data_IF_958237919933
#
_entry.id   IF_958237919933
#
_cell.length_a   1.000
_cell.length_b   1.000
_cell.length_c   1.000
_cell.angle_alpha   90.00
_cell.angle_beta   90.00
_cell.angle_gamma   90.00
#
_symmetry.space_group_name_H-M   'P 1'
#
loop_
_entity.id
_entity.type
_entity.pdbx_description
1 polymer ?
#
# COMPACT_ATOMS: atom_id res chain seq x y z
N UNK A 1 -57.50 19.70 -40.79
CA UNK A 1 -57.14 18.55 -39.84
C UNK A 1 -55.52 18.45 -40.73
N UNK A 2 -54.64 18.79 -39.53
CA UNK A 2 -53.23 18.67 -39.61
C UNK A 2 -52.87 17.28 -39.13
N UNK A 3 -52.58 16.78 -40.28
CA UNK A 3 -51.81 15.22 -39.67
C UNK A 3 -50.41 14.75 -38.70
N UNK A 4 -50.28 15.08 -37.36
CA UNK A 4 -49.25 14.95 -36.86
C UNK A 4 -48.33 13.79 -37.59
N UNK A 5 -47.38 14.54 -38.06
CA UNK A 5 -45.97 13.33 -38.22
C UNK A 5 -45.67 13.14 -37.13
N UNK A 6 -45.59 11.28 -36.98
CA UNK A 6 -45.03 11.30 -35.66
C UNK A 6 -43.28 11.59 -36.12
N UNK A 7 -43.21 12.31 -35.19
CA UNK A 7 -41.06 12.62 -34.56
C UNK A 7 -40.66 11.26 -34.27
N UNK A 8 -40.42 10.57 -34.88
CA UNK A 8 -39.78 9.37 -34.23
C UNK A 8 -38.51 9.88 -33.83
N UNK A 9 -38.39 9.55 -32.18
CA UNK A 9 -38.09 9.99 -31.53
C UNK A 9 -36.17 9.48 -31.57
N UNK A 10 -35.43 10.86 -32.04
CA UNK A 10 -34.23 10.45 -32.21
C UNK A 10 -33.60 10.56 -31.54
N UNK A 11 -34.08 10.51 -30.13
CA UNK A 11 -32.95 10.39 -28.77
C UNK A 11 -32.75 8.74 -28.12
N UNK A 12 -32.97 7.80 -29.29
CA UNK A 12 -32.77 6.43 -28.80
C UNK A 12 -31.22 6.11 -28.52
N UNK A 13 -30.63 6.81 -28.43
CA UNK A 13 -28.38 6.80 -27.96
C UNK A 13 -28.10 6.93 -26.75
N UNK A 14 -29.09 6.59 -26.10
CA UNK A 14 -28.93 5.96 -24.85
C UNK A 14 -27.37 5.03 -24.73
N UNK A 15 -26.45 5.45 -23.99
CA UNK A 15 -25.44 4.36 -23.48
C UNK A 15 -25.89 2.92 -23.08
N UNK A 16 -25.51 2.10 -23.35
CA UNK A 16 -26.39 0.72 -23.27
C UNK A 16 -25.06 0.56 -21.34
N UNK A 17 -25.89 -0.31 -20.56
CA UNK A 17 -25.22 0.00 -19.15
C UNK A 17 -24.18 -1.05 -18.85
N UNK A 18 -23.94 -1.59 -19.94
CA UNK A 18 -22.63 -2.40 -19.99
C UNK A 18 -21.35 -1.28 -20.21
N UNK A 19 -21.53 -0.16 -21.02
CA UNK A 19 -20.92 0.64 -21.05
C UNK A 19 -20.60 1.81 -20.35
N UNK A 20 -22.11 2.38 -19.69
CA UNK A 20 -21.90 3.02 -17.93
C UNK A 20 -20.79 2.39 -17.22
N UNK A 21 -20.98 1.09 -17.05
CA UNK A 21 -20.08 0.18 -15.90
C UNK A 21 -19.10 0.32 -16.03
N UNK A 22 -18.09 -0.17 -17.42
CA UNK A 22 -17.00 0.05 -17.77
C UNK A 22 -16.15 1.62 -17.87
N UNK A 23 -17.26 2.61 -18.04
CA UNK A 23 -16.91 3.64 -17.82
C UNK A 23 -17.17 3.95 -16.23
N UNK A 24 -17.77 3.75 -15.43
CA UNK A 24 -17.64 3.65 -13.71
C UNK A 24 -16.55 3.67 -13.19
N UNK A 25 -15.69 2.92 -13.56
CA UNK A 25 -14.75 2.00 -13.02
C UNK A 25 -13.53 3.65 -13.08
N UNK A 26 -13.43 4.10 -13.88
CA UNK A 26 -12.64 5.17 -14.06
C UNK A 26 -13.13 6.38 -13.04
N UNK A 27 -13.69 6.69 -12.05
CA UNK A 27 -14.56 7.40 -11.72
C UNK A 27 -13.95 7.77 -10.18
N UNK A 28 -13.31 8.55 -10.24
CA UNK A 28 -12.57 9.36 -8.58
C UNK A 28 -13.30 9.02 -7.62
N UNK A 29 -14.69 9.86 -8.13
CA UNK A 29 -15.40 9.70 -6.68
C UNK A 29 -17.04 9.18 -7.24
N UNK A 30 -17.48 8.33 -7.04
CA UNK A 30 -18.68 7.46 -7.17
C UNK A 30 -19.78 8.17 -6.70
N UNK A 31 -19.86 8.96 -5.86
CA UNK A 31 -20.73 9.92 -5.16
C UNK A 31 -21.93 10.89 -5.88
N UNK A 32 -20.46 11.75 -6.53
CA UNK A 32 -20.50 12.92 -7.67
C UNK A 32 -21.11 12.98 -8.82
N UNK A 33 -20.73 11.37 -9.15
CA UNK A 33 -21.46 10.65 -10.15
C UNK A 33 -22.93 10.03 -9.99
N UNK A 34 -23.48 9.46 -9.19
CA UNK A 34 -24.44 8.65 -8.54
C UNK A 34 -25.62 10.15 -8.39
N UNK A 35 -25.37 10.82 -7.75
CA UNK A 35 -25.98 12.07 -7.87
C UNK A 35 -26.63 12.90 -8.85
N UNK A 36 -25.66 12.77 -10.10
CA UNK A 36 -26.08 13.26 -11.77
C UNK A 36 -27.41 13.15 -12.22
N UNK A 37 -27.43 11.65 -11.83
CA UNK A 37 -28.76 11.32 -12.69
C UNK A 37 -29.35 10.36 -11.79
N UNK A 38 -30.44 9.57 -12.45
CA UNK A 38 -31.22 8.55 -11.90
C UNK A 38 -30.42 7.12 -12.04
N UNK A 39 -29.74 7.16 -13.50
CA UNK A 39 -29.39 6.05 -14.53
C UNK A 39 -27.78 6.00 -13.97
N UNK A 40 -27.50 6.76 -13.71
CA UNK A 40 -25.79 6.80 -12.43
C UNK A 40 -25.71 6.31 -11.52
N UNK A 41 -27.06 6.64 -11.08
CA UNK A 41 -27.60 6.56 -9.46
C UNK A 41 -27.39 4.70 -9.28
N UNK A 42 -28.47 4.46 -10.52
CA UNK A 42 -28.44 2.88 -10.57
C UNK A 42 -26.89 2.35 -10.80
N UNK A 43 -26.35 2.69 -11.90
CA UNK A 43 -24.85 2.01 -11.33
C UNK A 43 -23.86 2.01 -10.47
N UNK A 44 -23.94 3.22 -9.67
CA UNK A 44 -23.32 3.12 -8.26
C UNK A 44 -23.84 2.19 -7.44
N UNK A 45 -25.27 1.84 -7.27
CA UNK A 45 -25.74 0.28 -6.59
C UNK A 45 -25.64 -0.76 -6.93
N UNK A 46 -25.42 -1.39 -8.62
CA UNK A 46 -24.75 -2.22 -8.95
C UNK A 46 -23.47 -2.72 -8.09
N UNK A 47 -23.45 -3.92 -8.22
CA UNK A 47 -23.01 -4.93 -7.74
C UNK A 47 -22.12 -5.00 -8.44
N UNK A 48 -21.77 -5.01 -9.90
CA UNK A 48 -21.01 -5.79 -10.76
C UNK A 48 -20.11 -4.26 -11.49
N UNK A 49 -20.83 -3.29 -11.22
CA UNK A 49 -20.04 -1.80 -11.36
C UNK A 49 -19.21 -1.20 -10.13
N UNK A 50 -20.03 -2.12 -8.65
CA UNK A 50 -18.83 -1.41 -7.36
C UNK A 50 -17.68 -3.04 -7.71
N UNK A 51 -17.67 -3.73 -8.08
CA UNK A 51 -16.58 -4.71 -7.77
C UNK A 51 -15.99 -4.31 -9.27
N UNK A 52 -16.12 -4.17 -10.17
CA UNK A 52 -15.46 -3.57 -11.03
C UNK A 52 -14.38 -2.13 -10.92
N UNK A 53 -15.20 -1.06 -10.07
CA UNK A 53 -14.65 -0.09 -9.80
C UNK A 53 -13.56 -0.38 -8.50
N UNK A 54 -14.12 -0.84 -7.44
CA UNK A 54 -13.13 -1.11 -6.38
C UNK A 54 -12.01 -2.42 -6.60
N UNK A 55 -11.86 -3.30 -7.81
CA UNK A 55 -10.91 -3.59 -8.21
C UNK A 55 -9.57 -2.92 -9.26
N UNK A 56 -10.30 -2.30 -9.86
CA UNK A 56 -9.58 -0.80 -10.80
C UNK A 56 -8.81 0.10 -9.78
N UNK A 57 -9.45 0.12 -8.91
CA UNK A 57 -9.05 1.40 -8.02
C UNK A 57 -7.85 1.02 -7.56
N UNK A 58 -7.73 -0.12 -6.42
CA UNK A 58 -7.46 -1.02 -5.53
C UNK A 58 -6.54 -1.57 -5.71
N UNK A 59 -6.52 -2.94 -7.40
CA UNK A 59 -5.58 -3.83 -7.50
C UNK A 59 -6.83 -4.97 -6.54
N UNK A 60 -6.26 -6.31 -7.14
CA UNK A 60 -6.95 -7.52 -6.86
C UNK A 60 -6.52 -8.04 -5.82
N UNK A 61 -5.41 -7.26 -5.17
CA UNK A 61 -4.46 -8.07 -4.39
C UNK A 61 -6.09 -7.29 -2.60
N UNK A 62 -6.01 -6.03 -2.77
CA UNK A 62 -6.63 -5.17 -1.57
C UNK A 62 -7.81 -4.47 -1.82
N UNK A 63 -8.62 -4.90 -2.77
CA UNK A 63 -9.79 -4.73 -3.05
C UNK A 63 -10.95 -5.21 -2.45
N UNK A 64 -10.80 -6.18 -1.42
CA UNK A 64 -11.52 -7.08 -0.61
C UNK A 64 -11.59 -6.32 0.93
N UNK A 65 -10.37 -5.80 0.95
CA UNK A 65 -9.48 -5.09 2.09
C UNK A 65 -10.41 -3.24 2.26
N UNK A 66 -9.95 -2.84 1.21
CA UNK A 66 -10.37 -1.88 0.72
C UNK A 66 -12.32 -1.59 0.64
N UNK A 67 -12.52 -2.66 0.06
CA UNK A 67 -14.59 -2.45 -0.37
C UNK A 67 -14.97 -2.62 1.32
N UNK A 68 -14.43 -3.76 2.12
CA UNK A 68 -14.94 -3.92 3.58
C UNK A 68 -14.72 -2.43 4.35
N UNK A 69 -13.37 -1.52 4.09
CA UNK A 69 -13.56 -0.25 5.23
C UNK A 69 -14.52 1.05 4.48
N UNK A 70 -14.43 0.95 3.44
CA UNK A 70 -15.73 1.62 2.73
C UNK A 70 -17.11 1.47 3.49
N UNK A 71 -17.50 0.13 4.54
CA UNK A 71 -18.41 -0.22 5.43
C UNK A 71 -19.67 -0.52 4.55
N UNK A 72 -20.85 -0.74 5.16
CA UNK A 72 -22.00 -1.63 5.09
C UNK A 72 -22.76 -0.73 3.89
N UNK A 73 -22.43 0.05 4.02
CA UNK A 73 -23.59 0.58 2.46
C UNK A 73 -22.90 0.80 0.92
N UNK A 74 -20.99 0.54 0.76
CA UNK A 74 -20.58 -0.08 -0.17
C UNK A 74 -20.80 -1.81 -0.32
N UNK A 75 -20.44 -2.21 0.86
CA UNK A 75 -20.17 -4.02 0.99
C UNK A 75 -21.31 -4.45 1.31
N UNK A 76 -22.03 -5.41 -0.23
CA UNK A 76 -23.19 -6.27 0.27
C UNK A 76 -22.67 -8.27 0.27
N UNK A 77 -23.35 -8.66 0.08
CA UNK A 77 -22.84 -10.72 -0.56
C UNK A 77 -22.67 -10.65 -1.95
N UNK A 78 -23.89 -9.69 -2.68
CA UNK A 78 -23.48 -9.49 -4.20
C UNK A 78 -22.28 -8.83 -4.36
N UNK A 79 -21.74 -7.52 -3.74
CA UNK A 79 -20.60 -7.20 -3.99
C UNK A 79 -19.58 -7.83 -3.66
N UNK A 80 -19.33 -8.66 -2.34
CA UNK A 80 -18.45 -9.82 -2.26
C UNK A 80 -18.36 -10.87 -3.23
N UNK A 81 -19.42 -11.66 -3.68
CA UNK A 81 -19.45 -12.56 -4.62
C UNK A 81 -18.99 -11.74 -5.98
N UNK A 82 -19.24 -10.53 -6.31
CA UNK A 82 -19.02 -9.66 -7.82
C UNK A 82 -17.66 -9.99 -7.68
N UNK A 83 -17.03 -9.36 -6.59
CA UNK A 83 -15.23 -9.15 -6.40
C UNK A 83 -14.65 -10.48 -6.90
N UNK A 84 -14.67 -11.64 -5.69
CA UNK A 84 -14.30 -12.91 -5.96
C UNK A 84 -14.45 -13.51 -7.65
N UNK A 85 -15.44 -13.19 -7.62
CA UNK A 85 -15.85 -13.91 -9.50
C UNK A 85 -15.22 -13.14 -10.60
N UNK A 86 -14.45 -11.99 -10.14
CA UNK A 86 -13.84 -10.89 -10.86
C UNK A 86 -12.26 -11.27 -10.84
N UNK A 87 -12.14 -11.99 -9.77
CA UNK A 87 -10.14 -12.27 -9.60
C UNK A 87 -10.13 -11.70 -8.65
N UNK A 88 -11.01 -11.16 -7.49
CA UNK A 88 -10.63 -10.34 -6.21
C UNK A 88 -9.31 -11.14 -5.53
N UNK A 89 -8.46 -10.89 -4.72
CA UNK A 89 -7.83 -11.97 -3.98
C UNK A 89 -8.50 -12.43 -2.43
N UNK A 90 -8.87 -13.53 -2.43
CA UNK A 90 -9.83 -14.02 -0.93
C UNK A 90 -8.23 -14.78 -0.65
N UNK A 91 -7.52 -14.32 0.51
CA UNK A 91 -6.46 -14.82 1.10
C UNK A 91 -6.53 -14.98 2.52
N UNK A 92 -5.84 -16.15 2.85
CA UNK A 92 -6.06 -16.92 4.37
C UNK A 92 -5.42 -15.82 5.20
N UNK A 93 -4.46 -14.68 4.49
CA UNK A 93 -4.16 -13.89 6.10
C UNK A 93 -5.28 -12.74 6.06
N UNK A 94 -5.87 -12.21 4.66
CA UNK A 94 -6.92 -11.18 4.86
C UNK A 94 -8.15 -11.82 5.59
N UNK A 95 -8.53 -13.05 5.79
CA UNK A 95 -9.72 -13.73 6.52
C UNK A 95 -9.27 -13.78 8.07
N UNK A 96 -7.85 -14.08 7.88
CA UNK A 96 -7.47 -14.14 9.37
C UNK A 96 -7.10 -12.85 10.67
N UNK A 97 -6.99 -11.81 9.41
CA UNK A 97 -7.29 -10.37 9.74
C UNK A 97 -8.51 -9.62 9.98
N UNK A 98 -9.24 -10.16 9.05
CA UNK A 98 -10.99 -10.04 8.95
C UNK A 98 -11.60 -10.26 10.37
N UNK A 99 -10.73 -12.12 10.51
CA UNK A 99 -11.72 -11.87 12.04
C UNK A 99 -11.46 -11.68 13.11
N UNK A 100 -9.72 -11.19 12.97
CA UNK A 100 -9.46 -10.43 14.49
C UNK A 100 -10.16 -9.01 14.49
N UNK A 101 -10.41 -8.11 13.64
CA UNK A 101 -10.92 -6.67 13.84
C UNK A 101 -12.87 -6.95 12.97
N UNK A 102 -12.97 -7.87 13.30
CA UNK A 102 -14.63 -8.14 13.09
C UNK A 102 -14.95 -7.98 14.45
N UNK A 103 -16.44 -7.37 14.58
CA UNK A 103 -17.35 -7.18 15.94
C UNK A 103 -16.63 -7.01 17.05
N UNK A 104 -14.89 -5.64 16.77
CA UNK A 104 -13.93 -5.13 18.15
C UNK A 104 -14.56 -4.07 18.39
N UNK A 105 -15.66 -3.23 18.18
CA UNK A 105 -15.98 -2.38 18.07
C UNK A 105 -17.73 -2.36 17.91
N UNK A 106 -18.27 -1.88 18.91
CA UNK A 106 -19.99 -1.22 19.10
C UNK A 106 -20.14 -0.09 19.95
N UNK A 107 -20.35 0.79 18.28
CA UNK A 107 -20.76 2.29 19.34
C UNK A 107 -21.52 2.30 20.52
N UNK A 108 -22.69 1.15 20.07
CA UNK A 108 -23.73 1.36 21.24
C UNK A 108 -23.50 0.83 22.62
N UNK A 109 -22.84 0.33 22.94
CA UNK A 109 -22.41 -0.36 24.08
C UNK A 109 -20.68 0.59 24.73
N UNK A 110 -20.33 1.33 23.74
CA UNK A 110 -18.89 2.16 24.39
C UNK A 110 -19.94 3.19 24.99
N UNK A 111 -21.01 3.93 24.41
CA UNK A 111 -21.68 4.83 25.00
C UNK A 111 -22.73 4.50 25.82
N UNK A 112 -22.73 3.45 26.13
CA UNK A 112 -23.48 2.50 27.33
C UNK A 112 -22.78 2.11 28.81
N UNK A 113 -21.40 1.91 27.86
CA UNK A 113 -20.19 2.17 28.94
C UNK A 113 -20.02 3.64 29.65
N UNK A 114 -19.94 4.38 28.68
CA UNK A 114 -19.83 5.61 29.00
C UNK A 114 -20.89 6.51 29.99
N UNK A 115 -22.09 6.37 29.98
CA UNK A 115 -22.90 6.87 30.32
C UNK A 115 -23.58 6.25 31.80
N UNK A 116 -23.19 4.60 31.87
CA UNK A 116 -23.09 4.11 32.98
C UNK A 116 -22.37 3.69 34.23
N UNK A 117 -20.95 4.16 33.24
CA UNK A 117 -19.86 3.89 34.38
C UNK A 117 -19.58 5.71 35.41
N UNK A 118 -20.93 5.82 35.79
CA UNK A 118 -20.88 6.77 37.08
C UNK A 118 -19.97 6.86 38.35
N UNK A 119 -18.85 6.88 38.00
CA UNK A 119 -17.92 6.98 39.17
C UNK A 119 -16.91 8.05 38.99
N UNK A 120 -16.51 9.02 39.37
CA UNK A 120 -15.32 9.91 39.00
C UNK A 120 -14.11 10.05 39.22
N UNK A 121 -13.79 8.79 38.46
CA UNK A 121 -12.63 8.47 38.29
C UNK A 121 -12.03 7.83 37.06
N UNK A 122 -12.32 8.04 36.04
CA UNK A 122 -12.58 7.64 34.35
C UNK A 122 -12.30 8.65 33.27
N UNK A 123 -11.87 9.91 33.69
CA UNK A 123 -11.77 10.19 32.53
C UNK A 123 -10.93 10.65 31.59
N UNK A 124 -10.18 9.52 32.11
CA UNK A 124 -8.60 9.32 31.15
C UNK A 124 -9.06 8.07 30.35
N UNK A 125 -9.80 7.23 30.81
CA UNK A 125 -10.68 5.93 29.99
C UNK A 125 -11.65 6.38 29.18
N UNK A 126 -12.79 7.25 29.70
CA UNK A 126 -13.98 7.73 28.90
C UNK A 126 -13.51 8.91 27.34
N UNK A 127 -12.14 9.33 27.70
CA UNK A 127 -10.88 9.64 26.63
C UNK A 127 -10.38 8.43 25.63
N UNK A 128 -9.90 7.55 26.25
CA UNK A 128 -9.34 6.58 25.66
C UNK A 128 -10.69 5.76 24.94
N UNK A 129 -11.78 5.78 25.58
CA UNK A 129 -12.74 5.01 24.80
C UNK A 129 -13.64 6.26 23.89
N UNK A 130 -13.33 7.32 23.69
CA UNK A 130 -13.42 8.26 22.51
C UNK A 130 -12.40 8.44 21.62
N UNK A 131 -11.43 8.10 21.75
CA UNK A 131 -10.16 8.03 20.57
C UNK A 131 -9.88 6.45 20.53
N UNK A 132 -10.60 5.60 20.46
CA UNK A 132 -10.94 4.21 20.12
C UNK A 132 -11.24 4.90 18.38
N UNK A 133 -10.02 4.53 17.72
CA UNK A 133 -10.29 4.30 16.26
C UNK A 133 -11.17 3.39 15.74
N UNK A 134 -12.27 3.72 15.03
CA UNK A 134 -13.10 2.31 14.98
C UNK A 134 -12.25 1.52 13.90
N UNK A 135 -12.47 -0.13 14.12
CA UNK A 135 -11.23 -0.93 14.00
C UNK A 135 -11.95 -1.26 12.38
N UNK A 136 -11.00 -1.51 11.03
CA UNK A 136 -11.49 -1.49 10.11
C UNK A 136 -12.17 -2.20 9.33
N UNK A 137 -12.82 -3.44 10.06
CA UNK A 137 -13.74 -4.51 9.98
C UNK A 137 -14.81 -4.90 10.96
N UNK A 138 -14.94 -3.34 11.65
CA UNK A 138 -15.90 -3.73 12.82
C UNK A 138 -17.54 -4.00 11.96
N UNK A 139 -18.09 -2.67 11.54
CA UNK A 139 -19.10 -2.52 11.13
C UNK A 139 -19.31 -3.22 9.64
N UNK A 140 -18.77 -4.40 9.31
CA UNK A 140 -18.94 -5.30 8.39
C UNK A 140 -20.49 -6.23 8.73
N UNK A 141 -21.28 -5.71 7.85
CA UNK A 141 -22.73 -6.87 7.83
C UNK A 141 -22.48 -8.32 8.11
N UNK A 142 -22.80 -9.19 8.96
CA UNK A 142 -22.64 -9.95 9.48
C UNK A 142 -22.91 -11.01 8.63
N UNK A 143 -24.01 -11.18 7.64
CA UNK A 143 -24.02 -11.90 6.10
C UNK A 143 -22.75 -12.23 5.50
N UNK A 144 -21.82 -10.64 5.00
CA UNK A 144 -21.29 -10.63 4.44
C UNK A 144 -19.85 -11.46 4.66
N UNK A 145 -19.85 -11.14 6.74
CA UNK A 145 -18.92 -12.08 6.96
C UNK A 145 -18.78 -13.21 7.18
N UNK A 146 -20.13 -13.95 7.34
CA UNK A 146 -20.38 -15.24 7.00
C UNK A 146 -20.05 -15.47 5.88
N UNK A 147 -20.38 -15.23 4.71
CA UNK A 147 -19.92 -14.80 2.98
C UNK A 147 -18.30 -15.49 3.13
N UNK A 148 -18.04 -14.37 3.77
CA UNK A 148 -16.60 -14.22 3.41
C UNK A 148 -15.76 -15.71 3.85
N UNK A 149 -16.03 -16.05 5.41
CA UNK A 149 -15.44 -17.02 5.92
C UNK A 149 -15.75 -18.53 5.49
N UNK A 150 -17.26 -18.44 4.93
CA UNK A 150 -17.58 -20.10 3.91
C UNK A 150 -16.84 -19.81 2.79
N UNK A 151 -16.92 -18.72 1.89
CA UNK A 151 -15.93 -18.52 0.56
C UNK A 151 -14.44 -19.78 1.04
N UNK A 152 -13.68 -18.68 1.84
CA UNK A 152 -12.33 -18.90 2.18
C UNK A 152 -12.35 -20.28 3.21
N UNK A 153 -13.40 -20.95 3.73
CA UNK A 153 -13.05 -22.29 4.42
C UNK A 153 -13.19 -23.10 2.95
N UNK A 154 -13.50 -23.26 2.30
CA UNK A 154 -14.35 -23.70 1.05
C UNK A 154 -12.58 -23.82 0.11
N UNK A 155 -12.10 -22.81 0.24
CA UNK A 155 -10.82 -22.55 -0.81
C UNK A 155 -9.24 -23.31 -0.13
N UNK A 156 -9.37 -22.92 1.22
CA UNK A 156 -8.45 -23.82 1.89
C UNK A 156 -8.55 -25.29 3.23
N UNK A 157 -9.43 -25.62 2.68
CA UNK A 157 -9.78 -27.50 3.45
C UNK A 157 -9.23 -27.67 4.38
N UNK A 158 -9.27 -27.33 5.38
CA UNK A 158 -8.43 -27.75 6.89
C UNK A 158 -7.82 -26.76 7.43
N UNK A 159 -6.83 -26.20 6.33
CA UNK A 159 -5.75 -25.85 6.85
C UNK A 159 -5.91 -24.10 6.80
N UNK A 160 -7.12 -23.70 6.81
CA UNK A 160 -8.03 -22.09 7.03
C UNK A 160 -7.28 -21.38 8.71
N UNK A 161 -6.71 -22.29 9.33
CA UNK A 161 -6.21 -21.47 10.70
C UNK A 161 -6.75 -20.24 11.16
N UNK A 162 -7.94 -20.02 11.40
CA UNK A 162 -8.56 -18.69 11.23
C UNK A 162 -8.02 -17.61 12.52
N UNK A 163 -7.18 -18.38 13.43
CA UNK A 163 -6.77 -17.49 14.72
C UNK A 163 -4.85 -17.18 14.48
N UNK A 164 -4.57 -18.01 13.10
CA UNK A 164 -2.98 -17.74 12.43
C UNK A 164 -2.70 -16.31 12.66
N UNK A 165 -1.49 -16.12 12.19
CA UNK A 165 -1.53 -14.94 11.75
C UNK A 165 -0.22 -15.39 10.46
N UNK A 166 -0.37 -15.15 9.26
CA UNK A 166 0.36 -15.71 7.98
C UNK A 166 1.58 -14.74 7.64
N UNK A 167 1.36 -13.50 8.33
CA UNK A 167 2.47 -12.65 8.39
C UNK A 167 4.29 -12.99 9.23
N UNK A 168 3.33 -13.50 10.73
CA UNK A 168 4.19 -14.10 11.95
C UNK A 168 4.79 -15.58 11.07
N UNK A 169 4.31 -16.19 10.57
CA UNK A 169 4.77 -17.42 9.35
C UNK A 169 5.38 -17.36 8.74
N UNK A 170 5.52 -16.04 7.34
CA UNK A 170 6.30 -15.91 6.24
C UNK A 170 7.52 -14.88 7.35
N UNK A 171 7.74 -14.23 8.41
CA UNK A 171 8.59 -13.85 9.37
C UNK A 171 9.60 -14.88 9.41
N UNK A 172 8.82 -16.24 10.38
CA UNK A 172 9.75 -17.02 10.83
C UNK A 172 10.48 -18.25 9.22
N UNK A 173 9.41 -17.94 8.52
CA UNK A 173 9.91 -18.93 7.03
C UNK A 173 10.99 -18.11 6.18
N UNK A 174 11.09 -17.27 6.28
CA UNK A 174 12.13 -16.01 5.56
C UNK A 174 12.92 -15.41 6.47
N UNK A 175 13.32 -16.03 7.72
CA UNK A 175 14.95 -15.92 8.82
C UNK A 175 14.34 -14.61 8.99
N UNK A 176 13.24 -13.62 9.22
CA UNK A 176 13.65 -12.05 9.54
C UNK A 176 13.86 -12.12 10.32
N UNK A 177 14.17 -12.40 11.65
CA UNK A 177 14.85 -11.97 13.01
C UNK A 177 16.36 -12.53 12.96
N UNK A 178 16.61 -13.20 11.75
CA UNK A 178 18.06 -13.59 11.90
C UNK A 178 19.03 -12.57 11.31
N UNK A 179 20.50 -12.41 11.24
CA UNK A 179 21.88 -11.69 10.32
C UNK A 179 21.00 -12.13 8.59
N UNK A 180 21.61 -11.45 7.69
CA UNK A 180 21.39 -11.13 6.92
C UNK A 180 21.64 -13.36 5.78
N UNK A 181 23.05 -13.26 7.02
CA UNK A 181 23.85 -14.59 5.89
C UNK A 181 22.70 -15.93 6.12
N UNK A 182 22.68 -15.93 7.91
CA UNK A 182 21.70 -17.01 8.08
C UNK A 182 20.25 -16.81 7.82
N UNK A 183 19.73 -15.63 7.06
CA UNK A 183 18.16 -16.06 6.88
C UNK A 183 18.44 -16.13 5.60
N UNK A 184 19.15 -16.06 4.32
CA UNK A 184 19.18 -16.15 2.98
C UNK A 184 19.14 -18.04 3.27
N UNK A 185 19.99 -18.37 3.83
CA UNK A 185 20.07 -20.39 4.60
C UNK A 185 18.65 -20.47 4.46
N UNK A 186 17.79 -19.72 5.91
CA UNK A 186 16.63 -20.64 6.27
C UNK A 186 15.73 -20.15 5.33
N UNK A 187 15.88 -18.79 4.55
CA UNK A 187 14.42 -18.53 3.21
C UNK A 187 14.73 -19.97 2.26
N UNK A 188 15.99 -19.98 1.88
CA UNK A 188 15.95 -21.12 0.99
C UNK A 188 16.00 -22.68 1.39
N UNK A 189 16.13 -22.64 2.94
CA UNK A 189 15.47 -24.29 3.23
C UNK A 189 14.01 -24.32 3.37
N UNK A 190 13.24 -23.05 3.45
CA UNK A 190 11.88 -22.93 3.59
C UNK A 190 11.19 -22.78 2.44
N UNK A 191 11.89 -22.57 1.00
CA UNK A 191 11.17 -21.89 -0.05
C UNK A 191 10.06 -22.42 -0.70
N UNK A 192 9.71 -24.11 -0.44
CA UNK A 192 8.42 -24.64 -0.75
C UNK A 192 7.09 -24.46 0.30
N UNK A 193 7.77 -23.94 1.33
CA UNK A 193 6.74 -23.67 2.55
C UNK A 193 5.89 -22.25 2.13
N UNK A 194 7.19 -21.40 1.54
CA UNK A 194 6.89 -19.65 1.17
C UNK A 194 6.10 -20.00 -0.16
N UNK A 195 6.67 -20.90 -1.14
CA UNK A 195 5.84 -20.73 -2.53
C UNK A 195 4.11 -21.45 -2.37
N UNK A 196 4.28 -21.92 -1.25
CA UNK A 196 2.93 -22.82 -0.84
C UNK A 196 2.14 -21.74 0.12
N UNK A 197 2.75 -20.82 0.76
CA UNK A 197 2.18 -19.38 1.58
C UNK A 197 1.62 -18.43 0.45
N UNK A 198 2.59 -18.40 -0.46
CA UNK A 198 1.79 -17.35 -1.58
C UNK A 198 0.95 -17.79 -2.45
N UNK A 199 1.34 -18.83 -3.10
CA UNK A 199 1.07 -19.50 -4.52
C UNK A 199 -0.81 -20.10 -3.73
N UNK A 200 -0.75 -21.01 -2.72
CA UNK A 200 -2.24 -21.64 -2.54
C UNK A 200 -2.80 -20.80 -1.66
N UNK A 201 -1.92 -20.41 -0.69
CA UNK A 201 -2.96 -19.39 0.39
C UNK A 201 -2.84 -17.78 0.22
N UNK A 202 -2.39 -17.86 -0.75
CA UNK A 202 -2.73 -16.59 -1.68
C UNK A 202 -1.78 -15.53 -0.66
N UNK A 203 -0.98 -15.29 0.40
CA UNK A 203 -0.70 -14.55 1.12
C UNK A 203 -0.11 -13.22 0.34
N UNK A 204 -1.11 -12.34 0.73
CA UNK A 204 -0.72 -10.74 0.63
C UNK A 204 -1.05 -10.13 1.62
N UNK A 205 0.68 -9.26 1.83
CA UNK A 205 0.55 -8.85 3.39
C UNK A 205 -0.64 -7.40 2.69
N UNK A 206 -1.51 -6.36 3.31
CA UNK A 206 -1.94 -5.92 3.58
C UNK A 206 -1.35 -4.08 2.73
N UNK A 207 -1.79 -3.11 2.24
CA UNK A 207 -1.64 -2.17 1.35
C UNK A 207 -0.76 -1.56 2.79
N UNK A 208 0.22 -0.95 2.47
CA UNK A 208 1.34 0.23 3.48
C UNK A 208 0.15 1.04 3.55
N UNK A 209 0.69 2.26 4.72
CA UNK A 209 -0.24 3.18 5.11
C UNK A 209 0.42 4.54 4.28
N UNK A 210 -0.73 4.85 3.68
CA UNK A 210 0.02 6.58 2.98
C UNK A 210 0.55 7.40 3.85
N UNK A 211 1.19 7.92 3.77
CA UNK A 211 1.40 9.51 4.19
C UNK A 211 0.71 9.94 5.15
N UNK A 212 -0.24 10.24 4.66
CA UNK A 212 -0.87 11.39 5.33
C UNK A 212 -2.05 10.46 6.89
N UNK A 213 -1.52 9.30 6.77
CA UNK A 213 -2.74 8.91 7.79
C UNK A 213 -1.37 7.90 8.82
N UNK A 214 -0.11 7.96 8.58
CA UNK A 214 1.05 7.83 9.66
C UNK A 214 1.19 9.02 10.86
N UNK A 215 0.39 10.02 10.27
CA UNK A 215 0.92 11.29 11.48
C UNK A 215 -0.17 10.92 13.05
N UNK A 216 -1.27 10.44 13.37
CA UNK A 216 -2.28 10.05 13.48
C UNK A 216 -2.39 8.78 14.21
N UNK A 217 -1.15 8.01 14.30
CA UNK A 217 -1.07 6.53 14.88
C UNK A 217 -0.57 6.50 15.81
N UNK A 218 -0.93 6.00 16.69
CA UNK A 218 0.25 4.84 17.83
C UNK A 218 0.53 3.77 16.94
N UNK A 219 1.44 3.28 16.95
CA UNK A 219 1.96 2.08 16.62
C UNK A 219 1.36 0.83 18.01
N UNK A 220 0.67 0.17 17.24
CA UNK A 220 0.14 -1.09 18.14
C UNK A 220 0.71 -2.73 17.02
N UNK A 221 1.22 -3.68 17.10
CA UNK A 221 0.57 -4.33 16.50
C UNK A 221 -0.50 -4.95 15.53
N UNK A 222 -0.63 -4.88 14.97
CA UNK A 222 -2.44 -5.17 13.75
C UNK A 222 -2.74 -4.34 13.94
N UNK A 223 -2.35 -3.23 13.22
CA UNK A 223 -2.99 -1.67 13.25
C UNK A 223 -4.92 -1.91 13.19
N UNK A 224 -5.58 -1.01 13.94
CA UNK A 224 -6.91 -1.10 13.72
C UNK A 224 -7.60 -0.51 12.44
N UNK A 225 -6.99 0.71 11.85
CA UNK A 225 -7.14 0.97 10.17
C UNK A 225 -7.31 0.00 9.31
N UNK A 226 -5.69 -1.42 10.13
CA UNK A 226 -5.91 -2.47 8.96
C UNK A 226 -4.74 -2.82 8.28
N UNK A 227 -4.23 -1.41 7.63
CA UNK A 227 -2.82 -1.54 7.14
C UNK A 227 -1.88 -1.98 7.32
N UNK A 228 -0.82 -2.34 7.62
CA UNK A 228 0.66 -2.63 7.28
C UNK A 228 1.30 -1.53 8.08
N UNK A 229 2.11 -2.10 9.10
CA UNK A 229 3.01 -1.59 10.22
C UNK A 229 4.23 -0.99 8.96
N UNK A 230 5.28 0.15 9.08
CA UNK A 230 6.95 -0.43 8.58
C UNK A 230 7.17 -1.83 9.20
N UNK A 231 7.20 -2.37 9.76
CA UNK A 231 8.30 -3.54 10.49
C UNK A 231 7.67 -4.52 9.42
N UNK A 232 6.24 -4.95 9.36
CA UNK A 232 6.21 -6.22 8.64
C UNK A 232 6.25 -6.02 6.97
N UNK A 233 6.18 -4.62 6.25
CA UNK A 233 7.18 -4.46 5.38
C UNK A 233 8.45 -4.49 5.00
N UNK A 234 9.00 -4.09 6.31
CA UNK A 234 10.91 -4.61 5.72
C UNK A 234 10.88 -5.77 6.04
N UNK A 235 10.11 -6.97 6.87
CA UNK A 235 10.28 -8.59 6.32
C UNK A 235 9.88 -8.85 5.39
N UNK A 236 9.24 -8.10 4.45
CA UNK A 236 8.86 -8.90 2.92
C UNK A 236 9.82 -8.13 1.89
N UNK A 237 10.02 -6.86 2.45
CA UNK A 237 11.45 -6.60 1.62
C UNK A 237 12.60 -6.64 1.41
N UNK A 238 13.09 -7.08 2.80
CA UNK A 238 14.08 -8.35 3.22
C UNK A 238 13.84 -9.31 2.57
N UNK A 239 12.73 -10.20 2.82
CA UNK A 239 13.11 -11.70 1.54
C UNK A 239 12.73 -11.37 0.24
N UNK A 240 12.88 -10.38 -0.64
CA UNK A 240 12.37 -9.98 -1.64
C UNK A 240 14.25 -10.01 -2.41
N UNK A 241 14.58 -8.88 -1.19
CA UNK A 241 16.45 -8.49 -1.27
C UNK A 241 17.08 -9.59 -1.36
N UNK A 242 16.71 -11.31 -0.63
CA UNK A 242 17.01 -12.27 -0.59
C UNK A 242 16.84 -12.76 -1.48
N UNK A 243 15.66 -13.47 -2.26
CA UNK A 243 15.19 -13.89 -3.42
C UNK A 243 14.33 -13.32 -3.91
N UNK A 244 14.68 -12.71 -5.49
CA UNK A 244 13.58 -11.66 -5.85
C UNK A 244 12.60 -12.63 -6.80
N UNK A 245 12.92 -13.54 -7.35
CA UNK A 245 11.66 -14.63 -7.53
C UNK A 245 10.19 -14.51 -6.97
N UNK A 246 10.44 -14.35 -5.21
CA UNK A 246 9.30 -14.06 -4.76
C UNK A 246 8.48 -13.10 -5.77
N UNK A 247 9.02 -12.26 -6.47
CA UNK A 247 7.99 -11.07 -6.72
C UNK A 247 7.09 -11.80 -7.62
N UNK A 248 7.67 -12.57 -8.37
CA UNK A 248 6.83 -13.47 -9.49
C UNK A 248 5.88 -14.10 -8.96
N UNK A 249 6.22 -15.06 -7.79
CA UNK A 249 5.22 -15.43 -7.14
C UNK A 249 3.82 -15.03 -6.79
N UNK A 250 3.79 -13.28 -6.08
CA UNK A 250 3.16 -12.62 -5.89
C UNK A 250 2.18 -12.12 -6.86
N UNK A 251 3.28 -11.68 -8.33
CA UNK A 251 2.36 -10.94 -9.82
C UNK A 251 1.69 -12.67 -10.48
N UNK A 252 1.96 -13.94 -10.10
CA UNK A 252 0.98 -15.19 -10.53
C UNK A 252 -0.29 -15.47 -10.20
N UNK A 253 -0.02 -14.88 -8.73
CA UNK A 253 -1.60 -14.70 -8.36
C UNK A 253 -2.79 -13.42 -8.35
N UNK A 254 -2.12 -12.49 -8.98
CA UNK A 254 -2.68 -11.71 -9.51
C UNK A 254 -2.46 -10.29 -8.94
N UNK A 255 -1.30 -9.96 -7.50
CA UNK A 255 -1.00 -8.99 -6.90
C UNK A 255 -0.07 -8.47 -7.78
N UNK A 256 -0.13 -7.41 -8.67
CA UNK A 256 0.53 -6.75 -9.75
C UNK A 256 1.65 -5.78 -8.93
N UNK A 257 0.98 -4.86 -7.95
CA UNK A 257 0.57 -3.75 -7.12
C UNK A 257 2.17 -4.07 -5.92
N UNK A 258 2.51 -5.13 -6.00
CA UNK A 258 3.49 -5.78 -4.78
C UNK A 258 5.18 -4.73 -4.95
N UNK A 259 5.48 -4.50 -6.14
CA UNK A 259 6.56 -4.15 -6.65
C UNK A 259 6.57 -2.57 -6.44
N UNK A 260 5.16 -1.76 -5.99
CA UNK A 260 4.79 -0.40 -6.06
C UNK A 260 4.59 -0.49 -4.22
N UNK A 261 3.67 -1.20 -3.94
CA UNK A 261 3.16 -1.24 -2.47
C UNK A 261 4.80 -1.29 -1.69
N UNK A 262 5.61 -2.17 -1.37
CA UNK A 262 7.11 -2.21 -0.62
C UNK A 262 8.36 -1.31 -1.64
N UNK A 263 8.02 -0.59 -2.83
CA UNK A 263 8.85 0.49 -3.21
C UNK A 263 10.62 0.55 -2.49
N UNK A 264 9.85 1.76 -1.67
CA UNK A 264 10.54 2.34 -0.82
C UNK A 264 11.13 1.56 0.08
N UNK A 265 11.20 0.29 0.67
CA UNK A 265 11.24 -0.32 1.79
C UNK A 265 12.47 -1.45 0.62
N UNK A 266 12.35 -2.01 -0.45
CA UNK A 266 13.28 -2.69 -1.31
C UNK A 266 14.57 -1.58 -1.86
N UNK A 267 13.82 -0.55 -2.10
CA UNK A 267 15.05 0.68 -2.74
C UNK A 267 16.00 0.62 -1.74
N UNK A 268 15.15 1.54 -0.41
CA UNK A 268 15.86 1.83 0.68
C UNK A 268 17.16 0.91 1.21
N UNK A 269 16.43 -0.82 1.24
CA UNK A 269 16.97 -1.86 1.54
C UNK A 269 18.42 -2.65 1.13
N UNK A 270 18.04 -2.04 -0.50
CA UNK A 270 19.31 -2.49 -1.83
C UNK A 270 20.54 -1.37 -1.03
N UNK A 271 20.03 -0.27 -1.07
CA UNK A 271 21.34 0.35 -0.58
C UNK A 271 21.80 0.78 0.68
N UNK A 272 20.92 -0.13 1.44
CA UNK A 272 21.58 -0.32 2.85
C UNK A 272 22.51 -0.82 3.09
N UNK A 273 22.15 -1.90 2.09
CA UNK A 273 22.95 -3.29 1.92
C UNK A 273 24.10 -3.14 1.41
N UNK A 274 24.28 -1.88 0.79
CA UNK A 274 25.70 -1.75 -0.21
C UNK A 274 26.66 -0.56 0.74
N UNK A 275 25.23 0.55 1.50
CA UNK A 275 26.16 1.85 2.42
C UNK A 275 25.50 1.09 3.57
N UNK A 276 25.82 0.44 4.22
CA UNK A 276 25.44 -0.08 6.01
C UNK A 276 25.70 0.72 6.61
N UNK A 277 25.09 1.53 7.72
CA UNK A 277 24.57 2.36 9.02
C UNK A 277 26.39 2.44 9.84
N UNK A 278 26.63 1.00 10.24
CA UNK A 278 27.80 0.74 10.73
C UNK A 278 28.68 0.01 10.05
N UNK A 279 29.87 0.43 9.18
CA UNK A 279 30.50 -0.26 8.40
C UNK A 279 31.57 -1.44 9.25
N UNK A 280 31.25 -2.43 8.86
CA UNK A 280 31.99 -3.96 8.97
C UNK A 280 33.43 -3.76 8.61
N UNK A 281 34.42 -4.42 9.14
CA UNK A 281 35.99 -3.78 9.14
C UNK A 281 36.29 -4.71 7.86
N UNK A 282 35.61 -5.19 7.15
CA UNK A 282 35.36 -5.35 5.81
C UNK A 282 34.63 -5.04 4.74
N UNK A 283 34.45 -3.94 5.03
CA UNK A 283 33.29 -3.22 3.80
C UNK A 283 34.46 -2.34 3.66
N UNK A 284 34.19 -2.44 1.94
CA UNK A 284 34.77 -1.57 0.86
C UNK A 284 33.31 -0.86 -0.02
N UNK A 285 33.96 0.53 -0.12
CA UNK A 285 32.98 1.31 -1.39
C UNK A 285 32.31 0.47 -2.33
N UNK A 286 31.37 0.28 -2.37
CA UNK A 286 30.42 -0.18 -3.45
C UNK A 286 31.07 0.40 -4.97
N UNK A 287 31.17 0.34 -6.43
CA UNK A 287 31.26 0.89 -7.23
C UNK A 287 30.21 1.10 -7.98
N UNK A 288 30.02 2.47 -8.87
CA UNK A 288 28.98 2.66 -9.75
C UNK A 288 28.24 2.00 -10.17
N UNK A 289 29.34 0.77 -11.07
CA UNK A 289 28.47 -0.36 -11.91
C UNK A 289 27.67 -1.45 -10.14
N UNK A 290 28.34 -1.64 -9.46
CA UNK A 290 27.70 -2.63 -8.17
C UNK A 290 26.41 -1.54 -8.18
N UNK A 291 26.20 -0.84 -7.96
CA UNK A 291 24.91 0.32 -7.01
C UNK A 291 23.53 0.05 -8.66
N UNK A 292 24.78 0.32 -10.03
CA UNK A 292 23.88 0.10 -11.27
C UNK A 292 22.72 -1.38 -11.15
N UNK A 293 23.70 -2.40 -10.92
CA UNK A 293 23.13 -3.62 -11.43
C UNK A 293 22.44 -4.31 -10.79
N UNK A 294 22.81 -3.29 -8.94
CA UNK A 294 21.46 -4.36 -7.88
C UNK A 294 20.51 -3.37 -8.58
N UNK A 295 20.48 -1.53 -8.34
CA UNK A 295 18.73 -1.32 -9.07
C UNK A 295 18.12 -1.63 -10.32
N UNK A 296 19.22 -2.04 -11.03
CA UNK A 296 18.89 -2.72 -12.75
C UNK A 296 17.62 -3.51 -12.37
N UNK A 297 18.46 -4.86 -11.42
CA UNK A 297 17.44 -6.26 -11.28
C UNK A 297 16.10 -5.75 -11.05
N UNK A 298 16.75 -4.82 -9.95
CA UNK A 298 15.09 -4.32 -9.26
C UNK A 298 14.12 -4.07 -10.20
N UNK A 299 14.68 -2.52 -10.93
CA UNK A 299 13.84 -2.16 -11.62
C UNK A 299 13.48 -3.20 -12.86
N UNK A 300 13.76 -4.14 -13.39
CA UNK A 300 13.70 -5.41 -14.37
C UNK A 300 12.10 -5.91 -13.48
N UNK A 301 12.32 -5.87 -12.49
CA UNK A 301 11.42 -6.89 -11.40
C UNK A 301 9.91 -5.90 -11.76
N UNK A 302 9.99 -4.57 -12.05
CA UNK A 302 9.23 -4.12 -11.75
C UNK A 302 9.08 -2.94 -10.59
N UNK A 303 10.34 -2.37 -9.43
CA UNK A 303 10.04 -1.68 -8.76
C UNK A 303 10.20 -0.26 -9.50
N UNK A 304 9.77 0.97 -8.82
CA UNK A 304 10.38 1.67 -9.23
C UNK A 304 11.33 3.51 -8.71
N UNK A 305 12.33 3.38 -9.27
CA UNK A 305 13.40 4.72 -8.83
C UNK A 305 12.50 5.84 -9.54
N UNK A 306 11.83 6.16 -8.78
CA UNK A 306 11.07 7.71 -9.21
C UNK A 306 11.96 8.89 -8.51
N UNK A 307 11.68 10.08 -8.43
CA UNK A 307 12.50 11.14 -7.53
C UNK A 307 11.89 11.22 -6.34
N UNK A 308 10.27 11.11 -6.20
CA UNK A 308 9.85 10.61 -4.56
C UNK A 308 10.85 10.10 -4.22
N UNK A 309 10.81 8.34 -4.50
CA UNK A 309 11.86 8.05 -3.56
C UNK A 309 13.64 8.15 -3.35
N UNK A 310 13.90 8.55 -4.94
CA UNK A 310 14.98 9.49 -4.59
C UNK A 310 15.25 10.58 -3.19
N UNK A 311 14.10 11.04 -3.37
CA UNK A 311 14.42 12.28 -2.47
C UNK A 311 14.74 11.13 -1.32
N UNK A 312 13.77 10.53 -0.55
CA UNK A 312 13.27 9.89 0.64
C UNK A 312 14.77 8.74 0.83
N UNK A 313 15.65 8.38 0.08
CA UNK A 313 16.84 7.74 -0.01
C UNK A 313 18.03 8.59 1.13
N UNK A 314 17.68 10.40 -0.29
CA UNK A 314 18.57 11.02 0.44
C UNK A 314 18.39 11.56 1.74
N UNK A 315 17.29 11.44 2.37
CA UNK A 315 16.90 11.94 3.77
C UNK A 315 16.89 10.52 4.52
N UNK A 316 16.79 9.23 4.29
CA UNK A 316 17.06 8.56 4.65
C UNK A 316 19.03 8.07 5.17
N UNK A 317 19.60 8.74 4.36
CA UNK A 317 21.15 8.72 4.08
C UNK A 317 21.74 10.17 4.89
N UNK A 318 21.05 11.04 5.20
CA UNK A 318 20.80 12.54 5.80
C UNK A 318 22.46 12.89 6.63
N UNK A 319 22.97 11.87 7.33
CA UNK A 319 23.61 11.80 8.43
C UNK A 319 25.01 11.40 7.50
N UNK A 320 24.82 10.79 6.22
CA UNK A 320 26.29 10.42 5.51
C UNK A 320 26.08 10.86 4.19
N UNK A 321 25.37 12.07 3.75
CA UNK A 321 25.65 12.60 2.68
C UNK A 321 27.10 12.88 2.66
N UNK A 322 27.51 13.49 3.70
CA UNK A 322 29.22 14.02 3.25
C UNK A 322 29.95 12.70 2.78
N UNK A 323 30.23 12.07 3.27
CA UNK A 323 30.47 10.54 3.21
C UNK A 323 30.04 10.00 1.47
N UNK A 324 28.98 10.04 1.22
CA UNK A 324 28.08 8.88 0.23
C UNK A 324 27.44 9.83 -0.80
N UNK A 325 27.12 10.90 -0.38
CA UNK A 325 26.11 11.79 -1.27
C UNK A 325 26.67 12.14 -2.95
N UNK A 326 27.84 12.33 -2.87
CA UNK A 326 28.27 12.76 -4.32
C UNK A 326 28.14 11.29 -5.18
N UNK A 327 28.40 10.88 -4.45
CA UNK A 327 28.68 8.66 -5.11
C UNK A 327 27.30 8.61 -5.38
N UNK A 328 26.54 8.81 -4.45
CA UNK A 328 24.91 8.26 -4.87
C UNK A 328 24.31 9.53 -6.27
N UNK A 329 24.64 10.53 -5.83
CA UNK A 329 24.40 11.49 -7.32
C UNK A 329 24.79 10.79 -8.43
N UNK A 330 26.10 10.60 -8.09
CA UNK A 330 26.74 10.29 -9.76
C UNK A 330 26.30 8.94 -10.28
N UNK A 331 25.86 7.78 -9.41
CA UNK A 331 25.67 6.90 -9.23
C UNK A 331 24.16 6.60 -9.93
N UNK A 332 23.06 7.13 -9.12
CA UNK A 332 21.79 7.75 -9.78
C UNK A 332 21.38 8.22 -11.32
N UNK A 333 22.32 9.29 -11.45
CA UNK A 333 22.27 10.04 -12.14
C UNK A 333 22.45 9.25 -13.84
N UNK A 334 23.41 8.54 -13.81
CA UNK A 334 23.99 7.80 -14.20
C UNK A 334 22.86 6.13 -14.83
N UNK A 335 22.15 6.05 -13.55
CA UNK A 335 20.74 5.03 -13.99
C UNK A 335 19.67 5.69 -14.60
N UNK A 336 19.61 7.02 -13.78
CA UNK A 336 18.50 7.67 -14.92
C UNK A 336 18.76 8.43 -16.16
N UNK A 337 20.14 8.03 -16.43
CA UNK A 337 20.63 8.59 -18.23
C UNK A 337 20.62 10.19 -18.15
N UNK A 338 20.61 10.92 -17.50
CA UNK A 338 20.30 12.13 -16.97
C UNK A 338 21.52 13.49 -16.78
N UNK A 339 21.67 14.52 -17.14
CA UNK A 339 22.60 15.43 -16.27
C UNK A 339 22.71 15.48 -15.05
N UNK A 340 23.53 15.54 -14.57
CA UNK A 340 23.27 15.74 -12.49
C UNK A 340 22.46 16.93 -12.53
N UNK A 341 22.91 18.40 -13.44
CA UNK A 341 21.88 19.53 -13.29
C UNK A 341 20.34 19.16 -13.50
N UNK A 342 20.25 18.81 -13.84
CA UNK A 342 18.52 18.57 -14.09
C UNK A 342 18.22 17.15 -13.46
N UNK A 343 19.22 15.84 -12.80
CA UNK A 343 19.12 15.39 -11.34
C UNK A 343 18.51 16.60 -10.22
N UNK A 344 18.88 17.07 -10.37
CA UNK A 344 19.34 17.93 -8.66
C UNK A 344 18.02 18.87 -8.19
N UNK A 345 17.60 19.31 -9.97
CA UNK A 345 16.52 19.91 -9.69
C UNK A 345 15.22 19.63 -9.62
N UNK A 346 15.33 18.19 -9.88
CA UNK A 346 14.06 17.31 -10.04
C UNK A 346 13.97 16.54 -8.53
N UNK A 347 15.08 16.33 -7.64
CA UNK A 347 15.00 15.96 -6.71
C UNK A 347 14.70 17.26 -5.65
N UNK A 348 15.10 18.57 -6.01
CA UNK A 348 14.59 19.82 -5.44
C UNK A 348 13.01 20.62 -5.56
N UNK A 349 12.11 19.68 -6.40
CA UNK A 349 11.26 20.05 -6.75
C UNK A 349 10.39 19.16 -5.67
N UNK A 350 11.54 17.83 -5.61
CA UNK A 350 10.09 17.27 -4.45
C UNK A 350 10.31 17.81 -3.11
N UNK A 351 11.31 18.27 -2.88
CA UNK A 351 11.61 19.25 -1.63
C UNK A 351 10.52 19.86 -1.58
N UNK A 352 9.95 20.22 -2.60
CA UNK A 352 8.46 21.68 -2.34
C UNK A 352 7.48 21.25 -1.97
N UNK A 353 6.96 19.47 -1.76
CA UNK A 353 5.97 18.57 -1.88
C UNK A 353 5.71 18.89 -0.17
N UNK A 354 4.76 19.46 -0.17
CA UNK A 354 3.57 19.91 0.87
C UNK A 354 3.87 18.62 2.34
N UNK A 355 3.43 16.95 1.25
CA UNK A 355 3.92 15.33 2.00
C UNK A 355 4.81 15.38 2.61
N UNK A 356 5.71 16.02 2.31
CA UNK A 356 7.34 16.24 2.62
C UNK A 356 8.01 17.31 3.36
N UNK A 357 7.15 17.93 3.67
CA UNK A 357 7.56 18.90 4.72
C UNK A 357 7.87 19.28 6.37
N UNK A 358 9.04 18.32 6.22
CA UNK A 358 9.35 17.92 7.78
C UNK A 358 10.76 18.48 7.29
N UNK A 359 11.79 19.08 8.39
CA UNK A 359 13.13 19.15 8.53
C UNK A 359 14.23 18.92 7.18
N UNK A 360 13.72 20.00 6.22
CA UNK A 360 15.00 19.44 4.67
C UNK A 360 15.70 20.32 4.87
N UNK A 361 16.33 21.22 5.40
CA UNK A 361 17.22 22.41 5.67
C UNK A 361 18.79 21.64 5.11
N UNK A 362 19.27 20.52 5.35
CA UNK A 362 20.18 19.72 5.44
C UNK A 362 20.20 19.20 3.57
N UNK A 363 19.43 18.73 3.48
CA UNK A 363 19.10 18.08 2.29
C UNK A 363 19.12 18.91 1.03
N UNK A 364 18.05 20.00 1.14
CA UNK A 364 18.25 20.99 0.19
C UNK A 364 19.30 21.61 0.33
N UNK A 365 20.54 22.47 1.42
CA UNK A 365 21.84 22.80 1.42
C UNK A 365 22.68 21.66 0.59
N UNK A 366 22.26 20.46 1.21
CA UNK A 366 23.10 19.37 -0.05
C UNK A 366 23.05 19.43 -1.51
N UNK A 367 21.94 19.22 -2.24
CA UNK A 367 21.82 19.34 -3.14
C UNK A 367 21.86 21.04 -4.14
N UNK A 368 21.42 21.59 -3.50
CA UNK A 368 22.03 23.18 -3.80
C UNK A 368 23.73 23.27 -4.22
N UNK A 369 24.53 22.33 -3.39
CA UNK A 369 26.40 22.36 -3.64
C UNK A 369 26.02 22.17 -4.89
N UNK A 370 25.17 21.89 -5.82
CA UNK A 370 25.43 20.65 -7.16
C UNK A 370 24.69 21.07 -8.38
N UNK A 371 24.09 22.49 -7.93
CA UNK A 371 23.71 23.28 -8.66
C UNK A 371 24.49 24.41 -9.55
N UNK A 372 24.52 24.49 -10.85
CA UNK A 372 25.84 25.38 -11.37
C UNK A 372 25.20 27.02 -10.61
N UNK A 373 26.34 27.78 -10.84
CA UNK A 373 26.26 29.30 -10.09
C UNK A 373 25.30 30.30 -10.52
N UNK A 374 24.28 30.13 -10.94
CA UNK A 374 23.05 30.70 -12.09
C UNK A 374 22.63 31.95 -11.22
N UNK A 375 22.59 32.98 -11.31
CA UNK A 375 21.95 34.49 -10.42
C UNK A 375 20.34 34.22 -10.00
N UNK A 376 19.81 33.13 -10.91
CA UNK A 376 18.38 32.68 -10.57
C UNK A 376 17.91 32.17 -9.34
N UNK A 377 19.06 30.94 -8.83
CA UNK A 377 18.90 30.51 -7.36
C UNK A 377 19.08 31.37 -5.89
N UNK A 378 19.16 32.33 -6.11
CA UNK A 378 19.36 33.49 -4.91
C UNK A 378 17.61 33.94 -4.43
N UNK A 379 17.27 33.30 -5.66
CA UNK A 379 15.48 34.22 -5.06
C UNK A 379 14.53 33.22 -4.58
N UNK A 380 14.46 31.97 -5.46
CA UNK A 380 13.76 30.63 -5.07
C UNK A 380 14.24 29.85 -3.44
N UNK A 381 15.40 30.48 -3.05
CA UNK A 381 16.13 29.87 -1.67
C UNK A 381 15.79 30.78 -0.61
N UNK A 382 15.54 31.58 -0.96
CA UNK A 382 15.27 33.49 0.08
C UNK A 382 14.15 33.14 1.11
N UNK A 383 13.04 32.09 0.79
CA UNK A 383 11.69 31.98 0.98
C UNK A 383 11.31 30.83 2.45
N UNK A 384 12.86 30.19 2.70
CA UNK A 384 12.33 29.85 4.45
C UNK A 384 13.37 30.27 5.04
#
# INVERSE_FOLDING_TARGET
MIEKSPMKNYFQNELPNEVMIYTFKFIKIPIDLAVSCKRWSSICKDSQAKAEWIIFQFGRAHCLFHAVRLGPTFMSVEVARAIISKGGILSRYFTQRLHIHYGSYDPKLIELKITHSLGQTDVERIRALQQITIPWASNLPIFVYIFLLEEASKLFDGDWHLKGNDMELFCRLSGSSYPINDASTILEGNIEEIKNLILHMKFTPFPPRKFDLKLYSSEGYLPKDGYENDDCLKIISRAILIHKDLVQLWKKIGYHEICEDINDFVIKGALLILFPSAQPSRWIMPDVNSVKEQLTELIDLGFQLNYSIIFDIFQFFESRLDDIGKFLIDSLTEIKQEPQDCFVRKCLAEAQNPAKLKKNSNIINFFAKYLPNTSENKDSFSLY
#
